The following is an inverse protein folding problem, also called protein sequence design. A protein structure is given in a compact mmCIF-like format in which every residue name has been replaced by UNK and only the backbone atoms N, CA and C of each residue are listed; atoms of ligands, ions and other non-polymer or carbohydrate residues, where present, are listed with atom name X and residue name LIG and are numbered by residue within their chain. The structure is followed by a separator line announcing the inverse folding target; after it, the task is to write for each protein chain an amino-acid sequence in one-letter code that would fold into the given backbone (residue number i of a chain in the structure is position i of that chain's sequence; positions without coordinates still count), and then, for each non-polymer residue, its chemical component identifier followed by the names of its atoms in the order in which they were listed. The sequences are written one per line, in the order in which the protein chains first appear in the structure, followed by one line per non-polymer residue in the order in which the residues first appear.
data_IF_498037176774
#
_entry.id   IF_498037176774
#
_cell.length_a   1.000
_cell.length_b   1.000
_cell.length_c   1.000
_cell.angle_alpha   90.00
_cell.angle_beta   90.00
_cell.angle_gamma   90.00
#
_symmetry.space_group_name_H-M   'P 1'
#
loop_
_entity.id
_entity.type
_entity.pdbx_description
1 polymer ?
#
# COMPACT_ATOMS: atom_id res chain seq x y z
N UNK A 1 0.89 18.13 10.79
CA UNK A 1 1.94 17.77 9.95
C UNK A 1 1.61 16.28 9.65
N UNK A 2 1.45 15.30 10.61
CA UNK A 2 1.07 13.81 10.23
C UNK A 2 -0.51 13.56 9.38
N UNK A 3 -1.42 14.49 9.21
CA UNK A 3 -2.22 15.05 8.51
C UNK A 3 -1.71 14.78 6.88
N UNK A 4 -0.65 15.51 6.46
CA UNK A 4 -0.30 15.78 5.48
C UNK A 4 0.81 14.24 5.05
N UNK A 5 1.13 13.43 5.88
CA UNK A 5 1.31 11.91 5.50
C UNK A 5 0.11 10.84 5.28
N UNK A 6 -0.31 11.00 6.49
CA UNK A 6 -1.94 10.38 5.96
C UNK A 6 -2.56 10.09 4.54
N UNK A 7 -2.61 12.03 4.26
CA UNK A 7 -3.14 12.47 3.11
C UNK A 7 -2.44 11.81 2.05
N UNK A 8 -1.04 11.58 1.77
CA UNK A 8 0.13 11.52 0.63
C UNK A 8 0.19 9.81 0.75
N UNK A 9 -0.14 9.36 2.25
CA UNK A 9 -0.22 7.86 2.05
C UNK A 9 -1.34 7.15 1.07
N UNK A 10 -3.02 7.59 1.44
CA UNK A 10 -4.18 7.26 0.94
C UNK A 10 -4.02 7.69 -0.63
N UNK A 11 -3.16 9.15 -1.01
CA UNK A 11 -3.13 9.05 -2.31
C UNK A 11 -2.38 8.36 -3.23
N UNK A 12 -1.33 7.63 -2.49
CA UNK A 12 -0.35 7.09 -2.91
C UNK A 12 -1.01 5.35 -3.25
N UNK A 13 -1.74 4.88 -2.35
CA UNK A 13 -2.29 3.37 -2.32
C UNK A 13 -2.99 3.68 -3.21
N UNK A 14 -4.02 4.67 -3.56
CA UNK A 14 -4.97 4.90 -4.56
C UNK A 14 -4.49 4.86 -5.60
N UNK A 15 -3.62 6.03 -6.22
CA UNK A 15 -2.52 5.66 -7.04
C UNK A 15 -2.14 4.32 -7.80
N UNK A 16 -1.26 3.76 -6.68
CA UNK A 16 -0.70 2.34 -7.31
C UNK A 16 -1.98 1.60 -7.39
N UNK A 17 -3.23 1.05 -6.85
CA UNK A 17 -4.00 0.55 -7.32
C UNK A 17 -4.78 0.52 -8.31
N UNK A 18 -5.32 1.86 -8.68
CA UNK A 18 -5.53 2.23 -9.86
C UNK A 18 -4.63 1.90 -11.49
N UNK A 19 -3.44 2.64 -10.95
CA UNK A 19 -2.83 2.03 -12.07
C UNK A 19 -2.28 0.71 -12.30
N UNK A 20 -2.58 -0.24 -11.38
CA UNK A 20 -2.40 -1.98 -11.07
C UNK A 20 -3.44 -1.99 -11.84
N UNK A 21 -4.49 -1.69 -11.71
CA UNK A 21 -5.69 -2.55 -11.84
C UNK A 21 -5.60 -2.15 -13.74
N UNK A 22 -5.76 -0.72 -14.41
CA UNK A 22 -5.37 -0.25 -15.43
C UNK A 22 -4.50 -1.02 -16.46
N UNK A 23 -3.26 -1.29 -15.67
CA UNK A 23 -1.97 -1.97 -16.24
C UNK A 23 -2.35 -3.41 -16.71
N UNK A 24 -3.13 -4.02 -15.91
CA UNK A 24 -3.64 -5.52 -16.09
C UNK A 24 -4.89 -5.63 -17.21
N UNK A 25 -5.91 -4.13 -17.04
CA UNK A 25 -6.62 -4.48 -17.88
C UNK A 25 -6.55 -3.95 -19.64
N UNK A 26 -5.46 -2.84 -19.43
CA UNK A 26 -4.75 -2.81 -20.89
C UNK A 26 -3.69 -4.15 -21.57
N UNK A 27 -3.25 -4.46 -20.40
CA UNK A 27 -2.47 -5.38 -20.71
C UNK A 27 -2.26 -5.84 -21.92
N UNK A 28 -3.96 -7.03 -22.19
CA UNK A 28 -4.17 -8.08 -23.30
C UNK A 28 -3.97 -6.91 -24.51
N UNK A 29 -4.49 -5.47 -24.83
CA UNK A 29 -4.66 -4.70 -25.67
C UNK A 29 -3.26 -4.65 -25.88
N UNK A 30 -2.21 -3.79 -25.05
CA UNK A 30 -1.08 -3.47 -25.69
C UNK A 30 0.08 -4.82 -25.64
N UNK A 31 -0.38 -6.20 -25.84
CA UNK A 31 0.21 -7.00 -26.65
C UNK A 31 0.76 -8.16 -25.37
N UNK A 32 0.71 -7.70 -24.24
CA UNK A 32 1.05 -8.54 -23.38
C UNK A 32 0.00 -10.21 -23.64
N UNK A 33 0.94 -11.22 -23.18
CA UNK A 33 0.25 -12.73 -23.33
C UNK A 33 -0.73 -13.12 -21.77
N UNK A 34 -1.23 -12.13 -21.71
CA UNK A 34 -2.60 -11.74 -20.17
C UNK A 34 -3.61 -12.81 -20.82
N UNK A 35 -3.26 -14.02 -21.27
CA UNK A 35 -4.95 -14.47 -21.47
C UNK A 35 -6.01 -15.79 -21.06
N UNK A 36 -4.90 -16.43 -19.72
CA UNK A 36 -6.00 -17.39 -19.17
C UNK A 36 -6.57 -16.78 -18.04
N UNK A 37 -7.38 -17.70 -17.58
CA UNK A 37 -8.94 -17.80 -16.85
C UNK A 37 -8.08 -17.29 -15.21
N UNK A 38 -7.09 -17.63 -15.04
CA UNK A 38 -6.35 -17.35 -13.77
C UNK A 38 -5.95 -16.06 -13.51
N UNK A 39 -5.67 -15.09 -14.64
CA UNK A 39 -5.47 -13.49 -14.48
C UNK A 39 -6.28 -13.36 -13.10
N UNK A 40 -7.90 -13.65 -12.98
CA UNK A 40 -8.39 -12.51 -12.41
C UNK A 40 -8.22 -13.08 -10.46
N UNK A 41 -7.12 -14.08 -10.83
CA UNK A 41 -6.26 -14.53 -9.33
C UNK A 41 -5.68 -13.17 -8.71
N UNK A 42 -5.43 -12.35 -9.55
CA UNK A 42 -4.48 -11.10 -9.17
C UNK A 42 -5.64 -9.90 -8.83
N UNK A 43 -6.98 -10.11 -9.05
CA UNK A 43 -7.62 -8.89 -9.11
C UNK A 43 -8.07 -9.39 -7.39
N UNK A 44 -8.34 -10.63 -7.18
CA UNK A 44 -8.84 -11.25 -5.88
C UNK A 44 -7.68 -11.26 -4.93
N UNK A 45 -6.50 -11.15 -5.20
CA UNK A 45 -5.82 -10.54 -4.19
C UNK A 45 -5.34 -8.75 -3.92
N UNK A 46 -5.85 -7.82 -5.14
CA UNK A 46 -5.45 -6.43 -5.11
C UNK A 46 -6.54 -6.56 -4.41
N UNK A 47 -7.75 -6.53 -4.72
CA UNK A 47 -9.52 -6.13 -3.75
C UNK A 47 -8.84 -6.59 -2.11
N UNK A 48 -8.71 -7.02 -1.34
CA UNK A 48 -8.97 -7.08 0.02
C UNK A 48 -7.67 -6.39 0.07
N UNK A 49 -6.21 -5.78 -0.26
CA UNK A 49 -5.66 -4.91 -0.01
C UNK A 49 -6.14 -3.51 0.08
N UNK A 50 -7.40 -3.03 -1.12
CA UNK A 50 -8.15 -2.01 -1.58
C UNK A 50 -8.68 -1.97 -0.40
N UNK A 51 -9.62 -2.74 -0.09
CA UNK A 51 -10.55 -2.89 0.75
C UNK A 51 -10.28 -2.43 2.19
N UNK A 52 -9.10 -2.94 2.43
CA UNK A 52 -8.63 -2.49 4.17
C UNK A 52 -8.21 -1.32 3.90
N UNK A 53 -7.59 -0.13 2.86
CA UNK A 53 -7.26 0.63 2.71
C UNK A 53 -8.60 1.99 2.89
N UNK A 54 -9.25 1.20 1.91
CA UNK A 54 -11.10 2.02 1.85
C UNK A 54 -11.45 1.71 3.10
N UNK A 55 -11.43 1.03 3.72
CA UNK A 55 -11.61 0.46 5.59
C UNK A 55 -11.28 1.37 6.51
N UNK A 56 -9.49 1.60 6.01
CA UNK A 56 -8.76 3.47 7.55
C UNK A 56 -9.42 4.01 6.69
N UNK A 57 -9.29 4.27 5.25
CA UNK A 57 -9.66 5.34 4.95
C UNK A 57 -11.23 6.36 5.16
N UNK A 58 -11.43 5.41 5.27
CA UNK A 58 -13.53 5.18 5.89
C UNK A 58 -13.15 6.09 7.65
N UNK A 59 -12.58 5.29 8.24
CA UNK A 59 -12.88 5.30 9.54
C UNK A 59 -11.53 6.64 9.81
N UNK A 60 -11.03 7.24 9.04
CA UNK A 60 -10.27 8.28 9.28
C UNK A 60 -11.58 9.45 9.18
N UNK A 61 -11.97 9.17 7.58
CA UNK A 61 -12.67 10.71 7.20
C UNK A 61 -14.33 11.00 8.32
N UNK A 62 -14.47 9.63 8.90
CA UNK A 62 -15.71 9.39 9.46
C UNK A 62 -15.87 9.16 10.70
N UNK A 63 -14.34 8.90 11.59
CA UNK A 63 -14.09 8.74 13.13
C UNK A 63 -13.87 10.14 13.56
N UNK A 64 -14.94 10.94 14.36
CA UNK A 64 -14.74 11.64 15.47
C UNK A 64 -13.07 11.55 15.46
N UNK A 65 -12.21 12.10 15.48
CA UNK A 65 -11.02 12.33 16.26
C UNK A 65 -10.66 13.51 16.04
N UNK A 66 -10.35 14.12 16.92
CA UNK A 66 -9.38 15.15 17.48
C UNK A 66 -7.80 14.97 17.16
N UNK A 67 -7.87 16.17 15.87
CA UNK A 67 -6.70 16.02 15.66
C UNK A 67 -5.47 16.03 16.98
N UNK A 68 -4.63 14.29 17.29
CA UNK A 68 -3.57 14.33 17.99
C UNK A 68 -2.73 15.58 17.46
N UNK A 69 -1.92 16.61 17.89
CA UNK A 69 -1.70 17.47 17.68
C UNK A 69 -0.29 17.23 18.35
N UNK A 70 0.26 15.71 18.91
CA UNK A 70 1.52 15.21 19.90
C UNK A 70 2.37 16.00 18.98
N UNK A 71 3.14 16.59 19.67
CA UNK A 71 4.39 17.31 19.05
C UNK A 71 5.46 16.10 18.22
N UNK A 72 5.25 15.23 17.50
CA UNK A 72 6.39 14.47 17.08
C UNK A 72 7.95 15.23 16.75
N UNK A 73 8.90 14.68 17.29
CA UNK A 73 10.36 15.68 16.68
C UNK A 73 10.47 14.77 15.52
N UNK A 74 11.46 16.00 14.49
CA UNK A 74 11.78 16.38 13.27
C UNK A 74 12.11 14.78 13.17
N UNK A 75 13.44 14.50 13.88
CA UNK A 75 13.91 13.23 13.55
C UNK A 75 12.91 12.23 13.46
N UNK A 76 12.00 12.08 14.51
CA UNK A 76 10.87 10.99 14.25
C UNK A 76 10.21 11.33 13.36
N UNK A 77 9.99 12.06 12.75
CA UNK A 77 9.38 12.35 11.40
C UNK A 77 9.74 11.96 10.41
N UNK A 78 10.80 12.20 10.16
CA UNK A 78 11.81 11.89 9.06
C UNK A 78 11.57 10.34 9.43
N UNK A 79 11.94 9.26 9.77
CA UNK A 79 11.74 7.90 10.12
C UNK A 79 10.36 7.65 10.19
N UNK A 80 9.20 7.80 10.12
CA UNK A 80 7.88 7.85 9.89
C UNK A 80 8.03 8.00 8.32
N UNK A 81 7.98 9.37 8.00
CA UNK A 81 8.30 9.16 6.34
C UNK A 81 9.04 8.19 5.46
N UNK A 82 10.07 7.86 5.49
CA UNK A 82 11.12 6.81 5.24
C UNK A 82 10.41 5.59 5.09
N UNK A 83 9.60 5.23 6.07
CA UNK A 83 8.39 3.82 6.59
C UNK A 83 7.75 4.25 6.03
N UNK A 84 6.72 5.05 6.03
CA UNK A 84 5.68 5.08 4.95
C UNK A 84 5.57 4.95 3.22
N UNK A 85 6.77 6.12 3.24
CA UNK A 85 7.23 6.04 1.38
C UNK A 85 8.34 4.90 0.82
N UNK A 86 9.03 4.24 1.48
CA UNK A 86 10.04 3.49 1.21
C UNK A 86 9.59 1.96 0.77
N UNK A 87 8.24 1.87 1.39
CA UNK A 87 7.92 0.46 0.96
C UNK A 87 7.06 1.08 -0.88
N UNK A 88 6.27 2.13 -0.98
CA UNK A 88 5.57 1.85 -1.99
C UNK A 88 6.83 2.61 -3.07
N UNK A 89 7.87 3.19 -3.08
CA UNK A 89 9.22 3.61 -3.62
C UNK A 89 9.38 2.40 -4.50
N UNK A 90 9.91 1.50 -3.35
CA UNK A 90 10.65 0.05 -3.59
C UNK A 90 9.68 -0.82 -4.50
N UNK A 91 8.27 -1.05 -3.96
CA UNK A 91 7.07 -1.10 -4.46
C UNK A 91 6.62 -0.96 -6.64
N UNK A 92 6.89 0.43 -6.16
CA UNK A 92 6.54 0.91 -8.04
C UNK A 92 8.01 0.71 -8.31
N UNK A 93 9.22 0.69 -7.99
CA UNK A 93 10.34 0.20 -8.95
C UNK A 93 10.62 -0.97 -9.21
N UNK A 94 10.35 -2.09 -8.57
CA UNK A 94 10.14 -3.28 -8.92
C UNK A 94 8.99 -3.75 -9.39
N UNK A 95 7.98 -3.26 -9.56
CA UNK A 95 6.47 -3.45 -10.11
C UNK A 95 6.85 -2.75 -11.57
N UNK A 96 7.75 -1.84 -12.16
CA UNK A 96 8.03 -1.03 -13.39
C UNK A 96 8.64 -1.99 -14.06
N UNK A 97 9.97 -2.79 -12.83
CA UNK A 97 10.98 -4.05 -13.60
C UNK A 97 10.35 -5.11 -14.28
N UNK A 98 9.40 -5.90 -13.08
CA UNK A 98 9.03 -6.67 -13.53
C UNK A 98 8.31 -6.82 -15.18
N UNK A 99 6.85 -5.34 -15.04
CA UNK A 99 6.47 -5.48 -16.20
C UNK A 99 7.52 -5.46 -17.79
N UNK A 100 8.68 -4.83 -17.38
CA UNK A 100 10.04 -4.50 -18.43
C UNK A 100 10.61 -5.68 -18.56
N UNK A 101 10.45 -6.50 -17.71
CA UNK A 101 11.10 -7.67 -17.95
C UNK A 101 10.74 -8.83 -18.68
N UNK A 102 9.05 -8.66 -18.48
CA UNK A 102 8.07 -9.94 -18.37
C UNK A 102 7.45 -9.77 -20.33
N UNK A 103 8.19 -8.35 -20.46
CA UNK A 103 7.41 -7.69 -21.53
C UNK A 103 8.43 -7.75 -22.82
N UNK A 104 9.60 -7.88 -22.23
CA UNK A 104 10.87 -8.19 -23.21
C UNK A 104 11.49 -9.52 -23.12
N UNK A 105 10.80 -10.34 -22.45
CA UNK A 105 10.95 -11.92 -22.24
C UNK A 105 9.89 -12.64 -23.24
N UNK A 106 9.06 -11.82 -23.36
CA UNK A 106 7.67 -12.08 -24.13
C UNK A 106 7.26 -11.70 -25.35
N UNK A 107 7.98 -10.76 -25.78
CA UNK A 107 8.26 -9.82 -27.26
C UNK A 107 8.57 -10.96 -28.63
N UNK A 108 7.82 -10.03 -29.50
CA UNK A 108 7.60 -11.15 -30.90
C UNK A 108 9.14 -11.52 -31.20
N UNK A 109 9.60 -12.67 -31.30
CA UNK A 109 10.53 -13.55 -31.82
C UNK A 109 11.19 -14.32 -31.08
N UNK A 110 11.49 -14.55 -29.99
CA UNK A 110 11.57 -15.62 -28.67
C UNK A 110 10.83 -16.74 -28.96
N UNK A 111 11.95 -17.55 -28.78
CA UNK A 111 11.17 -19.03 -29.09
C UNK A 111 10.14 -19.39 -27.74
N UNK A 112 8.56 -20.33 -28.59
CA UNK A 112 7.57 -20.29 -27.97
C UNK A 112 8.49 -20.91 -26.25
N UNK A 113 7.97 -20.65 -25.31
CA UNK A 113 8.16 -21.24 -24.03
C UNK A 113 9.37 -20.84 -22.83
N UNK A 114 10.23 -19.78 -23.82
CA UNK A 114 11.65 -19.43 -22.93
C UNK A 114 10.92 -17.97 -21.94
N UNK A 115 10.38 -17.27 -22.31
CA UNK A 115 9.17 -16.04 -21.47
C UNK A 115 8.99 -16.50 -20.48
N UNK A 116 9.53 -15.56 -19.59
CA UNK A 116 8.43 -15.62 -18.45
C UNK A 116 6.81 -15.82 -18.26
N UNK A 117 6.69 -17.02 -17.27
CA UNK A 117 5.34 -17.31 -17.57
C UNK A 117 4.36 -16.00 -16.96
N UNK A 118 2.81 -16.14 -17.27
CA UNK A 118 1.93 -15.45 -17.14
C UNK A 118 1.75 -15.76 -15.05
N UNK A 119 1.60 -16.99 -14.59
CA UNK A 119 1.76 -17.29 -13.79
C UNK A 119 2.59 -17.33 -12.48
N UNK A 120 3.80 -16.81 -12.93
CA UNK A 120 5.41 -16.06 -12.73
C UNK A 120 5.20 -14.79 -12.41
N UNK A 121 4.97 -13.85 -13.00
CA UNK A 121 4.31 -12.75 -13.15
C UNK A 121 3.29 -12.58 -11.75
N UNK A 122 2.62 -12.69 -12.09
CA UNK A 122 1.13 -13.20 -11.08
C UNK A 122 1.54 -13.29 -9.62
N UNK A 123 2.49 -14.18 -9.52
CA UNK A 123 3.10 -14.75 -8.40
C UNK A 123 3.82 -13.93 -7.83
N UNK A 124 5.23 -13.27 -8.12
CA UNK A 124 5.83 -12.07 -8.18
C UNK A 124 4.64 -10.72 -8.02
N UNK A 125 3.88 -9.74 -8.41
CA UNK A 125 2.99 -9.01 -8.17
C UNK A 125 1.95 -9.19 -6.74
N UNK A 126 1.63 -10.62 -6.63
CA UNK A 126 1.12 -11.25 -5.44
C UNK A 126 1.91 -10.74 -4.27
N UNK A 127 3.46 -11.64 -4.08
CA UNK A 127 4.34 -11.33 -3.12
C UNK A 127 4.68 -9.50 -2.67
N UNK A 128 4.90 -8.64 -4.03
CA UNK A 128 4.96 -7.27 -3.45
C UNK A 128 3.64 -6.75 -3.49
N UNK A 129 2.39 -6.99 -3.28
CA UNK A 129 1.49 -6.14 -3.31
C UNK A 129 0.82 -7.01 -1.59
N UNK A 130 1.51 -8.25 -1.41
CA UNK A 130 1.65 -8.59 0.05
C UNK A 130 2.23 -7.98 0.59
N UNK A 131 3.76 -7.50 0.44
CA UNK A 131 4.36 -6.83 1.04
C UNK A 131 3.98 -5.84 1.50
N UNK A 132 3.75 -4.49 0.30
CA UNK A 132 3.02 -3.28 0.53
C UNK A 132 1.51 -3.05 1.22
N UNK A 133 0.73 -4.35 1.37
CA UNK A 133 -0.31 -4.54 2.36
C UNK A 133 0.48 -4.25 4.11
N UNK A 134 0.87 -5.23 4.22
CA UNK A 134 1.76 -5.12 5.08
C UNK A 134 2.55 -4.22 5.87
N UNK A 135 3.12 -4.03 5.19
CA UNK A 135 4.15 -2.50 5.49
C UNK A 135 3.11 -1.45 5.42
N UNK A 136 2.55 -1.10 4.71
CA UNK A 136 1.02 0.15 5.43
C UNK A 136 0.55 -0.23 5.84
N UNK A 137 -0.05 -0.96 6.07
CA UNK A 137 -0.83 -1.49 7.52
C UNK A 137 -0.21 -1.00 8.55
N UNK A 138 0.87 -1.57 8.57
CA UNK A 138 1.56 -1.37 9.83
C UNK A 138 1.98 0.28 9.91
N UNK A 139 2.20 0.83 8.78
CA UNK A 139 2.50 2.47 9.03
C UNK A 139 1.23 3.13 9.22
N UNK A 140 0.07 2.33 8.62
CA UNK A 140 -1.45 3.31 9.38
C UNK A 140 -2.17 2.97 10.49
N UNK A 141 -1.49 1.75 10.94
CA UNK A 141 -1.61 1.30 12.52
C UNK A 141 -0.94 2.03 13.39
N UNK A 142 0.22 2.82 13.16
CA UNK A 142 1.01 3.49 13.98
C UNK A 142 0.82 4.87 13.88
N UNK A 143 0.67 5.34 12.21
CA UNK A 143 -0.31 6.73 12.19
C UNK A 143 -1.52 7.22 12.65
N UNK A 144 -2.21 6.04 12.69
CA UNK A 144 -3.58 6.69 13.15
C UNK A 144 -4.04 6.01 14.62
N UNK A 145 -2.88 5.21 15.62
CA UNK A 145 -3.10 5.20 17.08
C UNK A 145 -3.51 6.43 17.60
N UNK A 146 -4.91 6.18 18.27
CA UNK A 146 -5.00 7.55 18.92
C UNK A 146 -4.22 7.23 20.60
N UNK A 147 -4.20 8.54 20.78
CA UNK A 147 -3.70 8.51 22.74
C UNK A 147 -4.60 7.72 23.25
N UNK A 148 -5.12 6.82 23.71
CA UNK A 148 -6.23 6.58 24.87
C UNK A 148 -5.39 6.45 26.00
N UNK A 149 -5.41 7.67 26.59
CA UNK A 149 -4.84 7.57 28.08
C UNK A 149 -4.19 8.77 28.49
N UNK A 150 -3.77 9.56 28.48
CA UNK A 150 -3.51 10.73 29.72
C UNK A 150 -3.76 11.68 30.23
N UNK A 151 -5.67 11.82 29.98
CA UNK A 151 -6.10 12.22 30.50
C UNK A 151 -7.03 11.77 31.92
N UNK A 152 -6.70 10.19 32.50
CA UNK A 152 -7.45 9.66 33.75
C UNK A 152 -6.51 9.50 35.22
N UNK A 153 -4.69 10.53 34.94
CA UNK A 153 -4.06 9.89 35.64
C UNK A 153 -3.91 11.44 36.85
N UNK A 154 -5.06 12.04 36.60
CA UNK A 154 -4.78 13.34 37.94
C UNK A 154 -6.16 13.62 37.87
N UNK A 155 -6.41 12.47 39.27
CA UNK A 155 -7.80 13.67 40.13
C UNK A 155 -7.00 13.75 41.42
N UNK A 156 -6.30 14.99 41.31
CA UNK A 156 -5.89 15.01 43.18
C UNK A 156 -6.17 14.52 44.31
N UNK A 157 -5.41 14.12 44.60
CA UNK A 157 -5.73 13.58 46.53
C UNK A 157 -6.68 14.56 47.13
N UNK A 158 -8.19 14.12 47.91
CA UNK A 158 -8.71 14.92 48.89
C UNK A 158 -7.72 14.44 50.03
N UNK A 159 -7.13 15.58 50.40
CA UNK A 159 -6.17 15.32 51.62
C UNK A 159 -6.86 15.00 52.80
N UNK A 160 -7.34 14.30 53.55
CA UNK A 160 -7.50 14.24 55.20
C UNK A 160 -7.02 15.39 55.65
N UNK A 161 -7.80 15.74 56.98
CA UNK A 161 -7.71 16.80 57.69
C UNK A 161 -8.51 18.16 57.45
#
# INVERSE_FOLDING_TARGET
MLDAERRWLIMASLGVTIATFAFFLLAPELGYPIYDPDHYAIIRLVVPVFMGYLGLATQYVFGDREPSNARVSKERMKLIRLMVRGPIYAFVVIMVVVIVAFGLSNRPGIASGDGMKPTELASIVTALLALLAATTNAAAAYLFKTEKGADNAQAPQASDL
#
